data_IF_793897122251
#
_entry.id   IF_793897122251
#
_cell.length_a   1.000
_cell.length_b   1.000
_cell.length_c   1.000
_cell.angle_alpha   90.00
_cell.angle_beta   90.00
_cell.angle_gamma   90.00
#
_symmetry.space_group_name_H-M   'P 1'
#
loop_
_entity.id
_entity.type
_entity.pdbx_description
1 polymer ?
#
# COMPACT_ATOMS: atom_id res chain seq x y z
N UNK A 1 21.81 1.14 -11.37
CA UNK A 1 20.80 0.75 -11.21
C UNK A 1 20.11 0.53 -9.21
N UNK A 2 20.98 1.08 -8.47
CA UNK A 2 20.53 0.99 -7.13
C UNK A 2 19.25 1.35 -6.47
N UNK A 3 18.81 2.49 -7.21
CA UNK A 3 17.33 3.38 -6.85
C UNK A 3 15.94 2.72 -7.12
N UNK A 4 16.43 1.80 -8.29
CA UNK A 4 14.85 0.94 -8.67
C UNK A 4 14.99 -0.44 -7.90
N UNK A 5 15.82 -0.85 -7.66
CA UNK A 5 15.49 -1.83 -6.37
C UNK A 5 15.32 -1.32 -4.65
N UNK A 6 15.35 -0.46 -4.78
CA UNK A 6 15.01 0.41 -2.94
C UNK A 6 13.64 0.88 -3.32
N UNK A 7 13.28 1.70 -4.33
CA UNK A 7 11.84 2.09 -4.49
C UNK A 7 10.67 0.32 -4.48
N UNK A 8 11.61 -0.35 -5.42
CA UNK A 8 10.68 -1.93 -5.48
C UNK A 8 10.67 -2.28 -3.77
N UNK A 9 11.62 -2.42 -3.19
CA UNK A 9 11.41 -3.42 -1.92
C UNK A 9 10.50 -2.03 -0.91
N UNK A 10 10.55 -0.84 -1.55
CA UNK A 10 9.33 0.12 -0.31
C UNK A 10 8.39 -0.29 -0.83
N UNK A 11 7.94 -0.22 -2.08
CA UNK A 11 6.47 -0.45 -2.56
C UNK A 11 5.86 -1.88 -1.94
N UNK A 12 6.98 -2.65 -2.22
CA UNK A 12 6.01 -4.36 -1.64
C UNK A 12 6.60 -4.42 -0.02
N UNK A 13 6.90 -3.76 0.98
CA UNK A 13 7.18 -3.47 2.35
C UNK A 13 5.04 -2.76 2.26
N UNK A 14 5.26 -1.75 2.02
CA UNK A 14 3.93 -1.10 1.47
C UNK A 14 2.73 -2.12 1.06
N UNK A 15 2.32 -2.52 0.38
CA UNK A 15 1.88 -3.98 -0.14
C UNK A 15 1.55 -4.46 1.00
N UNK A 16 1.84 -5.56 1.49
CA UNK A 16 2.37 -5.96 2.43
C UNK A 16 1.77 -5.78 3.78
N UNK A 17 1.94 -4.31 4.16
CA UNK A 17 1.31 -3.90 5.41
C UNK A 17 -0.20 -3.53 5.42
N UNK A 18 -0.27 -3.44 3.72
CA UNK A 18 -1.78 -3.21 3.21
C UNK A 18 -2.26 -4.70 3.31
N UNK A 19 -2.02 -5.54 2.97
CA UNK A 19 -3.11 -6.86 2.59
C UNK A 19 -2.76 -7.19 4.29
N UNK A 20 -2.08 -7.32 5.63
CA UNK A 20 -1.80 -7.66 6.72
C UNK A 20 -3.25 -6.57 7.63
N UNK A 21 -3.34 -5.89 7.66
CA UNK A 21 -4.13 -4.66 7.80
C UNK A 21 -5.34 -4.92 7.48
N UNK A 22 -6.09 -5.48 5.83
CA UNK A 22 -7.10 -5.40 5.45
C UNK A 22 -7.70 -7.12 5.58
N UNK A 23 -6.68 -7.99 5.47
CA UNK A 23 -6.69 -9.01 6.19
C UNK A 23 -7.30 -9.32 7.94
N UNK A 24 -6.94 -7.87 8.67
CA UNK A 24 -7.62 -7.88 10.28
C UNK A 24 -9.26 -8.23 10.03
N UNK A 25 -10.04 -9.04 11.10
CA UNK A 25 -11.06 -9.05 11.34
C UNK A 25 -11.74 -8.68 12.58
N UNK A 26 -12.54 -8.39 13.02
CA UNK A 26 -13.17 -8.51 14.01
C UNK A 26 -14.80 -8.88 13.62
N UNK A 27 -15.32 -10.00 14.65
CA UNK A 27 -16.56 -10.73 14.69
C UNK A 27 -17.06 -10.88 13.04
N UNK A 28 -16.01 -11.45 12.32
CA UNK A 28 -16.15 -11.70 10.87
C UNK A 28 -16.34 -10.61 10.14
N UNK A 29 -16.06 -9.25 10.71
CA UNK A 29 -16.18 -8.24 9.79
C UNK A 29 -14.75 -7.83 10.00
N UNK A 30 -14.50 -6.88 8.09
CA UNK A 30 -13.47 -5.86 8.32
C UNK A 30 -13.24 -4.80 9.62
N UNK A 31 -11.69 -4.86 9.88
CA UNK A 31 -11.48 -4.26 11.42
C UNK A 31 -11.30 -2.98 10.82
N UNK A 32 -10.42 -2.33 10.09
CA UNK A 32 -10.31 -1.62 9.25
C UNK A 32 -10.88 -1.16 7.52
N UNK A 33 -11.09 0.48 7.55
CA UNK A 33 -11.10 0.57 5.95
C UNK A 33 -10.02 0.75 5.60
N UNK A 34 -10.41 1.36 3.88
CA UNK A 34 -9.26 1.22 3.10
C UNK A 34 -8.55 2.61 3.40
N UNK A 35 -9.69 3.49 3.64
CA UNK A 35 -8.73 5.22 3.61
C UNK A 35 -7.83 5.03 5.05
N UNK A 36 -8.64 4.31 6.15
CA UNK A 36 -7.51 4.24 7.15
C UNK A 36 -6.44 3.76 7.19
N UNK A 37 -6.17 2.41 6.45
CA UNK A 37 -5.12 1.69 6.31
C UNK A 37 -4.32 2.30 5.34
N UNK A 38 -4.67 3.39 4.37
CA UNK A 38 -4.03 3.76 3.56
C UNK A 38 -3.28 4.90 4.20
N UNK A 39 -4.06 5.72 5.46
CA UNK A 39 -3.31 6.94 6.04
C UNK A 39 -2.30 6.43 6.84
N UNK A 40 -2.38 5.03 7.69
CA UNK A 40 -1.58 4.48 9.06
C UNK A 40 -0.08 4.18 7.79
N UNK A 41 -0.29 3.75 6.62
CA UNK A 41 0.68 3.68 5.71
C UNK A 41 1.15 5.02 5.35
N UNK A 42 0.47 5.59 5.10
CA UNK A 42 1.29 7.06 4.45
C UNK A 42 2.10 7.59 5.94
N UNK A 43 1.46 7.74 7.12
CA UNK A 43 2.33 7.77 8.15
C UNK A 43 3.80 7.23 8.38
N UNK A 44 3.18 5.97 8.78
CA UNK A 44 4.71 5.50 8.77
C UNK A 44 5.43 5.15 7.95
N UNK A 45 5.58 5.28 6.28
CA UNK A 45 6.33 5.94 5.43
C UNK A 45 6.94 6.78 5.10
N UNK A 46 6.41 8.06 5.82
CA UNK A 46 6.23 9.57 5.65
C UNK A 46 6.03 9.97 4.23
N UNK A 47 4.84 9.81 3.36
CA UNK A 47 4.25 9.24 1.98
C UNK A 47 3.10 10.57 1.89
N UNK A 48 2.74 11.10 0.94
CA UNK A 48 1.65 11.72 1.54
C UNK A 48 0.72 10.61 0.71
N UNK A 49 -0.60 10.71 1.07
CA UNK A 49 -1.75 10.11 1.08
C UNK A 49 -2.21 9.54 -0.07
N UNK A 50 -2.04 10.26 -1.22
CA UNK A 50 -2.35 10.09 -2.35
C UNK A 50 -1.34 9.26 -3.06
N UNK A 51 0.09 9.37 -2.89
CA UNK A 51 1.20 8.62 -3.38
C UNK A 51 0.69 7.07 -2.97
N UNK A 52 0.63 6.60 -1.55
CA UNK A 52 0.59 5.84 -1.06
C UNK A 52 -0.97 5.41 -1.50
N UNK A 53 -1.64 5.39 -1.96
CA UNK A 53 -3.08 5.42 -2.59
C UNK A 53 -2.67 5.09 -4.22
N UNK A 54 -1.82 5.72 -4.76
CA UNK A 54 -1.68 5.38 -6.37
C UNK A 54 -1.05 4.18 -6.52
N UNK A 55 0.59 4.09 -5.35
CA UNK A 55 1.23 3.06 -5.50
C UNK A 55 0.35 1.68 -4.97
N UNK A 56 -0.63 1.38 -4.56
CA UNK A 56 -1.22 0.34 -3.83
C UNK A 56 -2.47 0.06 -5.17
N UNK A 57 -2.76 1.25 -5.52
CA UNK A 57 -4.38 0.99 -6.65
C UNK A 57 -4.16 1.37 -8.01
N UNK A 58 -3.63 2.11 -8.26
CA UNK A 58 -3.12 2.43 -9.60
C UNK A 58 -2.61 1.09 -10.02
N UNK A 59 -3.79 0.54 -10.95
CA UNK A 59 -2.91 -0.27 -12.16
C UNK A 59 -2.42 0.33 -12.69
N UNK A 60 -0.98 -0.72 -12.97
CA UNK A 60 0.08 -0.33 -13.58
C UNK A 60 -0.72 -0.45 -15.16
N UNK A 61 -0.88 0.78 -15.95
CA UNK A 61 -0.72 0.52 -17.34
C UNK A 61 0.39 0.51 -18.00
N UNK A 62 0.46 -0.84 -17.88
CA UNK A 62 1.82 -1.43 -18.15
C UNK A 62 1.87 -2.90 -18.54
N UNK A 63 0.65 -3.40 -18.81
CA UNK A 63 0.94 -5.03 -19.96
C UNK A 63 0.17 -4.35 -20.85
N UNK A 64 0.70 -3.81 -21.98
CA UNK A 64 0.47 -3.70 -23.19
C UNK A 64 1.56 -3.30 -24.16
N UNK A 65 2.43 -4.00 -24.48
CA UNK A 65 3.67 -4.30 -25.68
C UNK A 65 4.30 -5.05 -25.94
#
# INVERSE_FOLDING_TARGET
>A
MRNKEQLAKRNQKLRKMYDEYSAKKYNGRKMYTTEYIVGLIADTFFLAYRTVYDILFSRQIVQAA
#
